data_IF_616557876661
#
_entry.id   IF_616557876661
#
_cell.length_a   1.000
_cell.length_b   1.000
_cell.length_c   1.000
_cell.angle_alpha   90.00
_cell.angle_beta   90.00
_cell.angle_gamma   90.00
#
_symmetry.space_group_name_H-M   'P 1'
#
loop_
_entity.id
_entity.type
_entity.pdbx_description
1 polymer ?
#
# COMPACT_ATOMS: atom_id res chain seq x y z
N UNK A 1 -21.87 -16.50 12.36
CA UNK A 1 -21.42 -15.40 12.45
C UNK A 1 -20.34 -15.13 11.42
N UNK A 2 -19.40 -16.21 11.35
CA UNK A 2 -18.51 -16.09 10.03
C UNK A 2 -18.93 -15.95 8.23
N UNK A 3 -19.89 -16.39 8.78
CA UNK A 3 -20.67 -16.30 6.78
C UNK A 3 -20.58 -14.72 6.22
N UNK A 4 -20.71 -14.06 6.79
CA UNK A 4 -20.99 -12.57 6.61
C UNK A 4 -19.99 -11.98 6.56
N UNK A 5 -19.01 -11.97 7.90
CA UNK A 5 -17.62 -11.83 7.70
C UNK A 5 -16.38 -12.39 6.89
N UNK A 6 -16.65 -13.37 6.14
CA UNK A 6 -15.72 -14.11 5.66
C UNK A 6 -15.89 -13.37 3.97
N UNK A 7 -17.17 -13.07 3.33
CA UNK A 7 -17.20 -12.37 2.13
C UNK A 7 -16.34 -11.40 2.15
N UNK A 8 -16.35 -10.56 3.02
CA UNK A 8 -15.54 -9.44 3.28
C UNK A 8 -14.11 -9.66 3.54
N UNK A 9 -13.96 -10.95 4.23
CA UNK A 9 -12.37 -11.45 4.30
C UNK A 9 -11.99 -11.92 3.13
N UNK A 10 -12.16 -12.54 2.02
CA UNK A 10 -11.99 -13.03 0.81
C UNK A 10 -11.84 -11.75 -0.42
N UNK A 11 -12.64 -10.78 -0.20
CA UNK A 11 -12.94 -9.52 -1.10
C UNK A 11 -11.89 -8.30 -0.44
N UNK A 12 -11.57 -8.15 0.68
CA UNK A 12 -10.11 -7.90 0.82
C UNK A 12 -8.76 -8.70 0.70
N UNK A 13 -8.56 -9.93 0.94
CA UNK A 13 -7.69 -10.91 0.57
C UNK A 13 -7.50 -10.29 -1.01
N UNK A 14 -8.43 -10.59 -1.75
CA UNK A 14 -8.31 -10.02 -3.40
C UNK A 14 -7.94 -8.98 -3.68
N UNK A 15 -8.16 -7.85 -3.12
CA UNK A 15 -7.73 -6.53 -3.30
C UNK A 15 -6.53 -6.27 -3.04
N UNK A 16 -6.04 -6.94 -1.54
CA UNK A 16 -4.90 -6.87 -0.80
C UNK A 16 -3.68 -7.37 -1.54
N UNK A 17 -4.00 -8.82 -2.15
CA UNK A 17 -2.91 -9.25 -3.03
C UNK A 17 -2.65 -8.55 -4.36
N UNK A 18 -3.73 -8.05 -4.97
CA UNK A 18 -3.58 -6.86 -6.38
C UNK A 18 -2.96 -6.27 -5.94
N UNK A 19 -2.96 -5.23 -4.61
CA UNK A 19 -2.32 -4.39 -4.53
C UNK A 19 -0.57 -4.56 -4.60
N UNK A 20 -0.59 -5.93 -3.72
CA UNK A 20 1.12 -6.68 -2.98
C UNK A 20 1.41 -6.54 -4.29
N UNK A 21 1.03 -6.91 -5.39
CA UNK A 21 1.77 -6.83 -6.79
C UNK A 21 2.15 -5.62 -7.58
N UNK A 22 0.83 -4.52 -7.34
CA UNK A 22 1.04 -3.44 -7.79
C UNK A 22 2.05 -2.14 -7.21
N UNK A 23 2.23 -2.62 -5.82
CA UNK A 23 3.18 -2.14 -5.68
C UNK A 23 4.71 -2.57 -5.03
N UNK A 24 4.52 -4.24 -5.74
CA UNK A 24 5.83 -4.93 -5.81
C UNK A 24 6.42 -4.15 -6.95
N UNK A 25 5.60 -4.00 -8.05
CA UNK A 25 6.21 -3.77 -9.39
C UNK A 25 6.67 -2.05 -9.06
N UNK A 26 5.73 -1.76 -8.55
CA UNK A 26 6.01 -0.07 -8.23
C UNK A 26 7.38 0.09 -7.69
N UNK A 27 7.84 -0.96 -6.78
CA UNK A 27 8.52 -0.36 -5.64
C UNK A 27 10.06 -0.99 -6.47
N UNK A 28 9.98 -2.22 -7.04
CA UNK A 28 11.04 -3.50 -7.73
C UNK A 28 11.68 -3.25 -9.16
N UNK A 29 10.32 -3.18 -9.98
CA UNK A 29 10.83 -2.89 -11.20
C UNK A 29 11.54 -1.92 -12.12
N UNK A 30 13.01 -2.53 -12.25
CA UNK A 30 13.93 -1.43 -12.86
C UNK A 30 14.03 -1.63 -14.08
N UNK A 31 13.03 -0.69 -14.90
CA UNK A 31 13.34 -0.11 -16.70
C UNK A 31 12.46 1.07 -16.94
N UNK A 32 11.89 0.78 -18.79
CA UNK A 32 11.28 2.28 -18.66
C UNK A 32 10.03 2.19 -17.27
N UNK A 33 10.02 3.77 -17.11
CA UNK A 33 9.18 4.10 -16.33
C UNK A 33 8.95 3.67 -15.05
N UNK A 34 10.34 3.66 -14.47
CA UNK A 34 10.88 3.01 -13.06
C UNK A 34 9.88 4.04 -12.23
N UNK A 35 9.40 4.07 -10.83
CA UNK A 35 9.32 4.91 -9.94
C UNK A 35 11.05 5.35 -9.07
N UNK A 36 11.33 4.78 -9.12
CA UNK A 36 13.01 5.11 -8.70
C UNK A 36 14.09 4.46 -8.82
N UNK A 37 15.14 4.66 -8.89
CA UNK A 37 16.44 3.89 -9.43
C UNK A 37 17.22 3.36 -7.86
N UNK A 38 17.31 2.12 -7.98
CA UNK A 38 17.88 0.78 -6.89
C UNK A 38 19.04 1.46 -6.49
N UNK A 39 19.92 1.01 -8.14
CA UNK A 39 21.40 1.12 -7.60
C UNK A 39 21.88 2.29 -7.57
N UNK A 40 21.00 4.04 -7.53
CA UNK A 40 21.47 5.26 -7.33
C UNK A 40 21.38 4.78 -5.89
N UNK A 41 20.47 4.59 -4.89
CA UNK A 41 19.85 4.19 -3.66
C UNK A 41 21.06 3.54 -2.63
N UNK A 42 21.56 2.42 -3.39
CA UNK A 42 22.52 1.43 -2.78
C UNK A 42 24.13 1.91 -3.20
N UNK A 43 24.48 2.27 -4.31
CA UNK A 43 24.97 2.55 -4.52
C UNK A 43 25.57 4.23 -5.48
N UNK A 44 25.96 4.84 -4.68
CA UNK A 44 26.09 6.33 -4.99
C UNK A 44 26.85 7.22 -6.58
N UNK A 45 27.92 6.02 -6.95
CA UNK A 45 28.74 6.07 -7.87
C UNK A 45 27.40 5.97 -8.95
N UNK A 46 26.65 5.27 -8.97
CA UNK A 46 25.41 4.66 -10.38
C UNK A 46 24.37 6.12 -9.87
N UNK A 47 24.29 7.13 -9.37
CA UNK A 47 23.68 7.73 -9.69
C UNK A 47 24.25 9.45 -10.83
N UNK A 48 22.75 9.37 -11.59
CA UNK A 48 23.07 10.41 -12.08
C UNK A 48 23.49 11.89 -11.53
N UNK A 49 23.82 12.86 -12.04
CA UNK A 49 23.59 14.17 -11.33
C UNK A 49 22.91 14.68 -10.47
N UNK A 50 21.94 14.40 -11.23
CA UNK A 50 19.77 14.83 -11.10
C UNK A 50 19.80 14.05 -10.25
N UNK A 51 19.86 12.82 -10.45
CA UNK A 51 19.40 11.79 -9.30
C UNK A 51 20.25 12.03 -7.58
N UNK A 52 21.70 12.60 -7.49
CA UNK A 52 22.12 12.73 -6.68
C UNK A 52 21.81 14.29 -5.69
N UNK A 53 21.33 14.86 -6.78
CA UNK A 53 21.30 15.94 -5.74
C UNK A 53 19.76 16.67 -5.43
N UNK A 54 18.92 15.57 -5.95
CA UNK A 54 17.63 14.96 -5.09
C UNK A 54 18.35 13.64 -4.84
N UNK A 55 18.13 13.16 -3.84
CA UNK A 55 18.58 11.82 -3.21
C UNK A 55 17.72 11.39 -2.13
N UNK A 56 17.56 12.35 -1.41
CA UNK A 56 17.05 12.31 0.22
C UNK A 56 15.20 12.04 -0.51
N UNK A 57 14.75 12.66 -1.22
CA UNK A 57 13.53 12.36 -1.82
C UNK A 57 13.13 11.08 -2.37
N UNK A 58 13.96 10.52 -3.37
CA UNK A 58 13.95 9.25 -3.72
C UNK A 58 14.17 8.20 -2.68
N UNK A 59 15.12 7.89 -1.45
CA UNK A 59 15.07 7.47 -0.78
C UNK A 59 13.68 7.26 0.42
N UNK A 60 13.18 8.55 0.29
CA UNK A 60 11.83 8.85 1.30
C UNK A 60 10.50 8.00 0.28
N UNK A 61 10.34 8.55 -0.91
CA UNK A 61 9.26 7.58 -1.80
C UNK A 61 9.77 6.28 -1.29
N UNK A 62 10.75 5.32 -2.08
CA UNK A 62 10.96 4.39 -1.72
C UNK A 62 11.15 3.95 -0.11
N UNK A 63 11.40 4.26 1.10
CA UNK A 63 11.35 4.10 2.33
C UNK A 63 9.31 4.17 2.35
N UNK A 64 8.79 5.06 1.94
CA UNK A 64 6.95 4.84 2.04
C UNK A 64 6.60 3.40 1.09
N UNK A 65 7.08 3.78 0.34
CA UNK A 65 6.52 2.26 -1.44
C UNK A 65 6.98 1.54 -0.01
N UNK A 66 8.43 0.79 0.47
CA UNK A 66 8.34 -0.33 0.89
C UNK A 66 8.00 -0.59 2.20
N UNK A 67 7.74 0.39 3.08
CA UNK A 67 6.78 0.32 4.59
C UNK A 67 5.57 -0.20 3.87
N UNK A 68 5.11 0.58 2.95
CA UNK A 68 3.38 -0.14 2.64
C UNK A 68 3.23 -1.31 1.72
N UNK A 69 4.40 -1.75 1.54
CA UNK A 69 4.77 -3.32 1.11
C UNK A 69 4.72 -3.96 2.24
N UNK A 70 5.51 -3.83 3.28
CA UNK A 70 5.68 -4.75 4.28
C UNK A 70 4.33 -5.18 5.18
N UNK A 71 3.71 -3.86 4.94
CA UNK A 71 2.65 -4.04 6.28
C UNK A 71 1.36 -4.28 4.82
N UNK A 72 1.32 -4.71 3.78
CA UNK A 72 0.47 -5.42 2.82
C UNK A 72 0.61 -7.11 3.17
N UNK A 73 1.86 -7.39 3.36
CA UNK A 73 2.35 -8.22 3.19
C UNK A 73 1.70 -9.22 4.87
N UNK A 74 1.81 -8.17 5.83
CA UNK A 74 1.22 -8.87 6.90
C UNK A 74 -0.64 -8.19 7.26
N UNK A 75 -0.75 -7.26 6.97
CA UNK A 75 -2.01 -7.51 6.36
C UNK A 75 -2.90 -8.76 6.53
N UNK A 76 -1.76 -9.19 4.89
CA UNK A 76 -2.76 -10.30 4.46
C UNK A 76 -2.18 -11.62 4.99
N UNK A 77 -1.36 -12.03 5.79
CA UNK A 77 -0.89 -13.02 6.66
C UNK A 77 -1.80 -12.59 7.93
N UNK A 78 -2.01 -11.59 8.96
CA UNK A 78 -2.94 -11.28 9.17
C UNK A 78 -4.23 -11.98 9.31
N UNK A 79 -5.26 -11.86 7.84
CA UNK A 79 -6.31 -11.94 7.32
C UNK A 79 -6.33 -13.78 7.21
N UNK A 80 -5.21 -14.17 6.99
CA UNK A 80 -5.03 -15.64 6.37
C UNK A 80 -5.41 -15.88 7.96
N UNK A 81 -4.32 -15.67 8.92
CA UNK A 81 -4.66 -16.37 10.44
C UNK A 81 -5.86 -15.88 10.94
N UNK A 82 -6.81 -15.08 10.67
CA UNK A 82 -7.67 -14.80 11.17
C UNK A 82 -8.66 -15.92 10.31
N UNK A 83 -8.83 -15.97 9.26
CA UNK A 83 -9.44 -17.29 8.48
C UNK A 83 -9.50 -18.49 9.26
N UNK A 84 -7.86 -19.12 9.23
CA UNK A 84 -7.62 -20.32 9.79
C UNK A 84 -8.13 -20.45 11.49
N UNK A 85 -7.92 -18.88 12.30
CA UNK A 85 -8.79 -19.16 13.63
C UNK A 85 -9.76 -18.71 13.53
N UNK A 86 -11.22 -18.48 12.83
CA UNK A 86 -12.55 -18.56 12.80
C UNK A 86 -13.18 -19.85 13.00
N UNK A 87 -12.15 -21.54 12.61
CA UNK A 87 -12.49 -22.29 12.45
C UNK A 87 -12.29 -22.93 14.04
N UNK A 88 -11.82 -21.86 15.13
CA UNK A 88 -11.55 -22.11 16.24
C UNK A 88 -11.48 -21.40 17.51
N UNK A 89 -12.58 -20.25 17.29
CA UNK A 89 -12.92 -18.97 18.12
C UNK A 89 -13.69 -17.90 17.80
N UNK A 90 -14.84 -17.66 18.61
CA UNK A 90 -16.07 -17.10 18.02
C UNK A 90 -15.63 -15.56 17.82
N UNK A 91 -14.70 -14.31 18.28
CA UNK A 91 -14.12 -13.22 18.10
C UNK A 91 -13.02 -13.32 17.84
N UNK A 92 -12.45 -11.86 16.67
CA UNK A 92 -11.24 -11.55 16.65
C UNK A 92 -11.44 -10.36 16.20
N UNK A 93 -11.07 -9.32 16.92
CA UNK A 93 -10.83 -7.51 16.51
C UNK A 93 -10.21 -7.55 15.68
N UNK A 94 -10.60 -6.35 14.41
CA UNK A 94 -10.17 -6.43 13.04
C UNK A 94 -8.71 -5.50 12.96
N UNK A 95 -7.60 -5.60 13.08
CA UNK A 95 -6.37 -4.72 13.30
C UNK A 95 -6.29 -4.21 11.49
N UNK A 96 -7.35 -5.32 10.50
CA UNK A 96 -7.25 -5.11 9.76
C UNK A 96 -7.23 -3.74 9.16
N UNK A 97 -8.38 -2.73 9.56
CA UNK A 97 -8.42 -1.49 9.33
C UNK A 97 -7.55 -0.49 9.87
N UNK A 98 -6.76 -0.54 10.82
CA UNK A 98 -5.65 0.15 11.29
C UNK A 98 -4.15 -0.23 10.08
N UNK A 99 -4.40 -1.65 9.75
CA UNK A 99 -3.35 -1.46 8.54
C UNK A 99 -3.43 -0.82 7.09
N UNK A 100 -5.08 -1.25 6.68
CA UNK A 100 -5.46 -0.16 5.45
C UNK A 100 -5.23 1.34 5.58
N UNK A 101 -5.49 1.52 6.84
CA UNK A 101 -5.41 2.94 6.82
C UNK A 101 -3.84 3.02 6.95
N UNK A 102 -3.00 2.59 7.49
CA UNK A 102 -1.72 2.97 7.12
C UNK A 102 -0.67 3.01 5.92
N UNK A 103 -1.38 1.76 5.19
CA UNK A 103 -1.02 1.42 3.67
C UNK A 103 -1.34 2.50 2.76
N UNK A 104 -2.27 2.70 2.94
CA UNK A 104 -3.08 4.05 2.09
C UNK A 104 -2.73 5.17 2.32
N UNK A 105 -2.30 5.85 3.96
CA UNK A 105 -1.66 6.65 3.99
C UNK A 105 -0.23 7.11 3.86
N UNK A 106 0.66 6.07 3.71
CA UNK A 106 2.16 5.59 3.21
C UNK A 106 2.20 5.94 1.76
N UNK A 107 1.07 5.19 1.16
CA UNK A 107 1.04 4.91 -0.17
C UNK A 107 0.73 6.65 -1.24
N UNK A 108 -0.40 7.12 0.10
CA UNK A 108 -0.79 8.37 -0.48
C UNK A 108 0.22 9.51 -0.52
N UNK A 109 1.39 9.29 0.80
CA UNK A 109 2.53 9.99 1.27
C UNK A 109 3.47 9.68 -0.07
N UNK A 110 3.71 9.02 -0.07
CA UNK A 110 5.14 8.34 -1.38
C UNK A 110 4.30 9.18 -2.77
N UNK A 111 2.77 8.84 -2.86
CA UNK A 111 2.51 10.10 -4.55
C UNK A 111 2.61 11.47 -4.29
N UNK A 112 2.28 12.23 -2.78
CA UNK A 112 2.41 13.23 -2.87
C UNK A 112 3.46 13.82 -2.98
N UNK A 113 4.20 13.46 -2.39
CA UNK A 113 6.02 13.70 -2.26
C UNK A 113 6.87 13.60 -3.84
N UNK A 114 6.29 12.49 -4.51
CA UNK A 114 6.69 11.96 -5.98
C UNK A 114 6.19 13.04 -6.62
N UNK A 115 4.44 14.21 -6.94
CA UNK A 115 4.64 14.50 -7.58
C UNK A 115 4.97 15.86 -7.73
N UNK A 116 4.75 16.10 -6.13
CA UNK A 116 5.37 17.73 -5.10
C UNK A 116 6.77 17.98 -6.10
N UNK A 117 7.62 16.64 -5.87
CA UNK A 117 8.95 16.93 -6.70
C UNK A 117 9.06 16.95 -8.19
N UNK A 118 7.99 16.15 -8.42
CA UNK A 118 8.00 16.36 -10.17
C UNK A 118 7.67 17.98 -10.54
N UNK A 119 6.85 18.46 -10.05
CA UNK A 119 5.93 19.72 -10.23
C UNK A 119 6.85 20.92 -9.94
N UNK A 120 7.51 20.92 -9.26
CA UNK A 120 8.49 21.52 -8.47
C UNK A 120 9.70 21.94 -8.93
N UNK A 121 9.86 21.35 -10.47
CA UNK A 121 10.92 20.76 -11.39
C UNK A 121 12.44 20.43 -10.29
N UNK A 122 12.10 20.17 -9.25
CA UNK A 122 13.10 19.12 -7.83
C UNK A 122 12.89 17.61 -8.48
N UNK A 123 12.46 17.65 -9.44
CA UNK A 123 11.81 16.14 -9.74
C UNK A 123 13.42 15.61 -10.62
N UNK A 124 13.69 14.47 -10.41
CA UNK A 124 14.58 13.05 -10.62
C UNK A 124 14.34 12.93 -12.40
N UNK A 125 13.63 13.19 -12.87
CA UNK A 125 13.15 13.23 -14.20
C UNK A 125 13.15 14.59 -14.47
N UNK A 126 13.06 14.58 -16.17
CA UNK A 126 13.46 16.20 -16.92
C UNK A 126 11.91 16.41 -17.32
N UNK A 127 11.72 17.76 -17.07
CA UNK A 127 10.33 18.54 -17.07
C UNK A 127 9.91 18.03 -18.86
N UNK A 128 8.94 17.58 -19.04
CA UNK A 128 8.84 16.90 -20.21
C UNK A 128 8.64 15.38 -20.79
N UNK A 129 8.82 15.04 -19.39
CA UNK A 129 8.76 13.67 -19.62
C UNK A 129 7.49 12.88 -18.64
N UNK A 130 6.85 12.18 -19.32
CA UNK A 130 5.80 11.40 -18.88
C UNK A 130 5.62 10.58 -17.70
N UNK A 131 4.84 10.63 -16.86
CA UNK A 131 4.67 9.90 -15.68
C UNK A 131 4.80 8.27 -15.97
N UNK A 132 6.24 7.70 -15.37
CA UNK A 132 6.35 6.48 -15.85
C UNK A 132 5.40 5.73 -15.44
N UNK A 133 5.30 4.26 -15.63
CA UNK A 133 4.60 3.04 -15.54
C UNK A 133 4.41 2.70 -14.22
N UNK A 134 5.67 2.97 -13.25
CA UNK A 134 5.69 2.96 -11.91
C UNK A 134 4.90 3.62 -11.25
N UNK A 135 4.91 4.95 -11.91
CA UNK A 135 3.93 6.25 -11.00
C UNK A 135 2.34 5.64 -11.26
N UNK A 136 1.96 4.67 -12.47
CA UNK A 136 0.59 4.28 -12.94
C UNK A 136 0.03 3.06 -11.92
N UNK A 137 1.11 2.28 -11.71
CA UNK A 137 1.17 1.19 -10.74
C UNK A 137 0.90 1.96 -9.34
N UNK A 138 1.50 2.58 -8.82
CA UNK A 138 1.68 3.51 -7.53
C UNK A 138 -0.05 3.94 -7.33
N UNK A 139 -0.19 4.80 -8.62
CA UNK A 139 -2.11 5.56 -8.30
C UNK A 139 -2.75 4.33 -8.18
N UNK A 140 -2.77 3.01 -8.75
CA UNK A 140 -4.08 1.44 -9.10
C UNK A 140 -3.65 1.27 -7.89
N UNK A 141 -2.40 0.94 -7.38
CA UNK A 141 -2.41 1.06 -5.66
C UNK A 141 -3.02 1.64 -5.07
N UNK A 142 -2.79 2.89 -4.67
CA UNK A 142 -3.78 3.62 -3.98
C UNK A 142 -5.27 3.66 -4.24
N UNK A 143 -5.80 3.16 -5.31
CA UNK A 143 -7.35 3.36 -5.94
C UNK A 143 -7.56 2.11 -4.61
N UNK A 144 -6.75 0.89 -4.95
CA UNK A 144 -7.22 -0.41 -4.14
C UNK A 144 -6.95 -0.63 -2.89
N UNK A 145 -5.83 0.35 -2.29
CA UNK A 145 -5.83 0.58 -0.78
C UNK A 145 -7.02 0.92 -0.11
N UNK A 146 -7.59 2.48 -0.85
CA UNK A 146 -8.94 2.60 -0.45
C UNK A 146 -10.03 2.30 -0.36
N UNK A 147 -10.11 1.20 -1.40
CA UNK A 147 -11.05 0.26 -0.99
C UNK A 147 -11.35 -0.69 -0.04
N UNK A 148 -10.45 -1.45 0.10
CA UNK A 148 -9.45 -2.06 1.18
C UNK A 148 -9.82 -1.20 2.68
N UNK A 149 -9.58 0.25 2.57
CA UNK A 149 -10.23 0.85 3.66
C UNK A 149 -11.58 0.76 3.87
N UNK A 150 -12.23 0.99 2.81
CA UNK A 150 -13.57 1.03 2.84
C UNK A 150 -14.24 -0.35 3.05
N UNK A 151 -14.07 -1.42 2.83
CA UNK A 151 -14.38 -2.96 3.17
C UNK A 151 -13.71 -2.77 4.43
N UNK A 152 -12.66 -2.37 5.27
CA UNK A 152 -12.42 -2.30 6.45
C UNK A 152 -13.24 -1.59 7.91
N UNK A 153 -13.43 -0.49 7.28
CA UNK A 153 -14.48 0.64 7.60
C UNK A 153 -16.24 -0.48 7.78
N UNK A 154 -16.55 -0.71 6.55
CA UNK A 154 -17.73 -1.51 6.72
C UNK A 154 -17.95 -2.57 7.54
N UNK A 155 -16.97 -3.56 7.60
CA UNK A 155 -16.68 -4.45 8.37
C UNK A 155 -16.52 -4.22 10.06
N UNK A 156 -16.07 -3.51 10.44
CA UNK A 156 -16.20 -2.66 11.56
C UNK A 156 -17.58 -1.96 11.84
N UNK A 157 -17.87 -1.29 10.99
CA UNK A 157 -19.54 -1.03 11.60
C UNK A 157 -20.43 -2.37 11.93
N UNK A 158 -20.41 -3.06 11.18
CA UNK A 158 -20.69 -4.43 11.08
C UNK A 158 -21.23 -4.79 12.58
N UNK A 159 -19.61 -5.22 12.62
CA UNK A 159 -19.01 -5.75 14.40
C UNK A 159 -19.99 -5.49 15.37
N UNK A 160 -19.58 -4.34 15.52
CA UNK A 160 -20.10 -3.38 16.39
C UNK A 160 -21.84 -3.36 16.87
N UNK A 161 -22.73 -3.77 15.64
CA UNK A 161 -24.00 -3.80 15.95
C UNK A 161 -24.05 -5.39 15.95
N UNK A 162 -22.77 -6.28 15.76
CA UNK A 162 -23.20 -7.69 16.19
C UNK A 162 -23.04 -7.94 17.39
N UNK A 163 -22.15 -7.22 18.25
CA UNK A 163 -21.75 -7.53 19.41
C UNK A 163 -22.90 -6.64 19.97
N UNK A 164 -23.83 -5.71 19.87
CA UNK A 164 -24.90 -5.11 20.61
C UNK A 164 -26.45 -6.04 20.57
N UNK A 165 -26.10 -6.99 19.78
CA UNK A 165 -27.59 -8.10 19.28
C UNK A 165 -27.36 -9.21 20.42
N UNK A 166 -26.00 -9.48 20.61
CA UNK A 166 -26.13 -11.02 21.24
C UNK A 166 -26.04 -10.43 23.15
N UNK A 167 -26.06 -9.76 23.26
CA UNK A 167 -26.04 -8.77 24.80
C UNK A 167 -27.46 -8.35 25.38
N UNK A 168 -28.61 -8.61 24.70
CA UNK A 168 -29.58 -8.42 24.98
C UNK A 168 -30.82 -9.78 24.86
#
# INVERSE_FOLDING_TARGET
MCLFSGSGQVAFAIIMALCIVLTGVAAFKQGEGKLHTWSCLLDEKDCTKLEFKHRKFMQLVAGFVCTSFILEILAMLYNFSIVCLCFFRDYALHPLTWFAFLIFGFLLAAMIIFSAAHNSGNGYYPKGEEYGWGSLCLIFAIILSFLNLIIACVALCFADVSVFSVSL
#
